data_IF_495939927098
#
_entry.id   IF_495939927098
#
_cell.length_a   1.000
_cell.length_b   1.000
_cell.length_c   1.000
_cell.angle_alpha   90.00
_cell.angle_beta   90.00
_cell.angle_gamma   90.00
#
_symmetry.space_group_name_H-M   'P 1'
#
loop_
_entity.id
_entity.type
_entity.pdbx_description
1 polymer ?
#
# COMPACT_ATOMS: atom_id res chain seq x y z
N UNK A 1 7.20 13.18 25.76
CA UNK A 1 6.83 13.60 24.55
C UNK A 1 6.22 15.53 24.57
N UNK A 2 6.58 15.87 24.09
CA UNK A 2 6.73 17.81 23.65
C UNK A 2 5.69 18.11 22.51
N UNK A 3 4.49 18.44 23.40
CA UNK A 3 4.32 19.15 21.68
C UNK A 3 4.26 20.38 21.63
N UNK A 4 5.11 20.58 20.49
CA UNK A 4 5.13 22.14 19.89
C UNK A 4 4.46 22.75 19.22
N UNK A 5 3.54 23.77 19.42
CA UNK A 5 2.74 24.99 19.07
C UNK A 5 2.79 25.38 17.99
N UNK A 6 3.90 25.69 17.60
CA UNK A 6 4.38 26.57 16.09
C UNK A 6 3.70 25.50 15.13
N UNK A 7 3.72 24.76 15.04
CA UNK A 7 3.75 23.63 13.97
C UNK A 7 2.37 23.40 13.42
N UNK A 8 1.30 23.74 14.89
CA UNK A 8 -0.04 23.26 14.56
C UNK A 8 -0.19 21.82 13.91
N UNK A 9 -1.10 21.55 13.24
CA UNK A 9 -1.60 20.37 12.61
C UNK A 9 -0.16 19.52 11.90
N UNK A 10 0.85 20.41 11.31
CA UNK A 10 2.13 19.76 10.62
C UNK A 10 2.68 18.76 11.08
N UNK A 11 3.39 17.60 10.72
CA UNK A 11 4.10 16.61 11.15
C UNK A 11 5.06 17.11 10.64
N UNK A 12 6.70 16.67 11.79
CA UNK A 12 7.77 17.03 10.57
C UNK A 12 8.69 15.91 11.62
N UNK A 13 9.69 15.26 10.19
CA UNK A 13 10.45 14.22 10.61
C UNK A 13 11.73 14.45 9.69
N UNK A 14 12.62 13.77 10.00
CA UNK A 14 14.30 13.90 9.91
C UNK A 14 14.22 12.30 9.79
N UNK A 15 14.96 12.09 8.63
CA UNK A 15 15.59 10.65 8.92
C UNK A 15 16.94 10.56 7.82
N UNK A 16 17.88 10.00 8.17
CA UNK A 16 19.54 10.21 8.16
C UNK A 16 19.71 8.68 7.94
N UNK A 17 19.52 8.07 6.64
CA UNK A 17 19.95 6.28 6.60
C UNK A 17 21.09 6.16 5.76
N UNK A 18 21.84 5.62 6.27
CA UNK A 18 22.94 5.42 5.92
C UNK A 18 23.22 4.09 5.29
N UNK A 19 23.98 3.58 3.83
CA UNK A 19 23.16 3.00 3.01
C UNK A 19 24.78 2.54 2.46
N UNK A 20 25.10 1.06 2.32
CA UNK A 20 26.49 0.41 1.94
C UNK A 20 25.97 -0.22 0.59
N UNK A 21 26.18 0.31 -0.38
CA UNK A 21 25.65 -0.01 -1.53
C UNK A 21 27.26 -1.18 -2.65
N UNK A 22 27.07 -1.26 -3.58
CA UNK A 22 28.18 -2.24 -4.24
C UNK A 22 29.56 -1.84 -3.90
N UNK A 23 30.67 -3.00 -3.33
CA UNK A 23 31.64 -2.88 -2.77
C UNK A 23 31.72 -2.22 -1.19
N UNK A 24 30.37 -1.76 -1.00
CA UNK A 24 30.44 -1.50 0.60
C UNK A 24 30.58 0.32 0.10
N UNK A 25 30.67 0.85 -1.21
CA UNK A 25 30.69 2.28 -0.99
C UNK A 25 29.13 2.80 -0.23
N UNK A 26 30.00 4.19 0.33
CA UNK A 26 29.18 4.26 1.32
C UNK A 26 28.14 5.30 0.65
N UNK A 27 27.17 5.71 1.41
CA UNK A 27 26.05 6.33 0.03
C UNK A 27 25.07 6.95 1.90
N UNK A 28 24.49 7.88 1.70
CA UNK A 28 23.77 8.56 2.74
C UNK A 28 22.28 9.13 1.92
N UNK A 29 21.14 8.97 2.28
CA UNK A 29 20.06 9.50 2.06
C UNK A 29 19.67 10.10 3.42
N UNK A 30 18.73 11.72 3.05
CA UNK A 30 18.45 12.60 4.27
C UNK A 30 17.57 13.05 4.26
N UNK A 31 16.30 13.03 4.67
CA UNK A 31 15.36 13.76 3.82
C UNK A 31 14.53 14.30 5.28
N UNK A 32 14.14 15.07 5.21
CA UNK A 32 13.68 16.41 5.52
C UNK A 32 11.96 16.64 5.43
N UNK A 33 11.40 16.13 6.35
CA UNK A 33 9.26 15.95 5.11
C UNK A 33 8.73 16.90 6.09
N UNK A 34 8.52 17.41 5.94
CA UNK A 34 6.96 18.28 6.60
C UNK A 34 5.62 18.04 5.96
N UNK A 35 4.64 17.37 6.89
CA UNK A 35 3.19 17.49 6.08
C UNK A 35 1.88 17.64 7.50
N UNK A 36 0.88 17.37 6.86
CA UNK A 36 -0.09 17.23 7.35
C UNK A 36 -0.75 16.36 6.80
N UNK A 37 -0.75 15.11 7.87
CA UNK A 37 -0.64 13.63 7.25
C UNK A 37 -2.70 13.30 7.56
N UNK A 38 -3.21 14.07 8.15
CA UNK A 38 -4.52 14.39 8.17
C UNK A 38 -5.43 14.69 6.89
N UNK A 39 -4.87 15.29 6.53
CA UNK A 39 -5.14 15.30 4.57
C UNK A 39 -4.86 15.07 3.92
N UNK A 40 -3.38 14.37 4.33
CA UNK A 40 -2.94 13.58 3.17
C UNK A 40 -3.62 11.98 3.27
N UNK A 41 -4.29 11.82 4.42
CA UNK A 41 -4.94 10.04 4.41
C UNK A 41 -6.15 10.19 4.44
N UNK A 42 -7.01 11.76 4.18
CA UNK A 42 -8.40 11.44 3.88
C UNK A 42 -8.73 11.23 2.44
N UNK A 43 -8.13 11.56 1.54
CA UNK A 43 -8.16 10.25 0.34
C UNK A 43 -7.99 8.98 0.12
N UNK A 44 -7.59 8.58 1.06
CA UNK A 44 -7.18 6.92 1.00
C UNK A 44 -8.33 6.38 1.77
N UNK A 45 -8.64 7.26 3.03
CA UNK A 45 -9.85 7.21 3.92
C UNK A 45 -11.27 6.60 2.93
N UNK A 46 -11.11 7.77 1.88
CA UNK A 46 -12.63 7.69 1.24
C UNK A 46 -12.27 6.18 0.18
N UNK A 47 -11.37 6.24 0.15
CA UNK A 47 -11.02 5.28 -1.35
C UNK A 47 -11.01 3.96 -0.09
N UNK A 48 -10.71 3.35 1.09
CA UNK A 48 -11.35 2.67 1.68
C UNK A 48 -12.79 2.53 1.83
N UNK A 49 -13.37 3.59 2.25
CA UNK A 49 -15.09 3.45 2.77
C UNK A 49 -15.20 2.80 1.43
N UNK A 50 -15.49 3.20 0.05
CA UNK A 50 -15.83 2.74 -0.85
C UNK A 50 -15.45 1.37 -1.75
N UNK A 51 -14.39 1.26 -1.37
CA UNK A 51 -13.76 -0.27 -1.26
C UNK A 51 -14.50 -1.32 -0.16
N UNK A 52 -14.88 -0.82 0.75
CA UNK A 52 -15.48 -1.80 1.72
C UNK A 52 -17.16 -1.65 1.53
N UNK A 53 -17.59 -0.51 1.09
CA UNK A 53 -19.13 -0.80 0.35
C UNK A 53 -19.28 -1.77 -0.45
N UNK A 54 -18.36 -1.50 -1.67
CA UNK A 54 -18.25 -2.44 -2.57
C UNK A 54 -17.99 -4.10 -2.51
N UNK A 55 -16.81 -4.04 -1.82
CA UNK A 55 -16.80 -5.78 -0.87
C UNK A 55 -18.06 -5.89 -0.45
N UNK A 56 -19.43 -5.37 0.62
CA UNK A 56 -19.66 -5.57 1.28
C UNK A 56 -21.27 -6.05 -0.21
N UNK A 57 -21.25 -5.05 -0.93
CA UNK A 57 -22.31 -5.84 -2.04
C UNK A 57 -21.58 -6.64 -2.65
N UNK A 58 -21.01 -7.00 -3.07
CA UNK A 58 -20.18 -8.25 -3.68
C UNK A 58 -20.30 -9.31 -2.43
N UNK A 59 -20.65 -9.57 -1.46
CA UNK A 59 -20.99 -10.33 0.04
C UNK A 59 -19.93 -10.85 -0.13
N UNK A 60 -18.86 -10.53 -0.18
CA UNK A 60 -16.97 -10.62 0.55
C UNK A 60 -17.22 -10.36 2.00
N UNK A 61 -17.20 -11.17 3.04
CA UNK A 61 -16.91 -11.01 4.30
C UNK A 61 -15.70 -11.56 5.16
N UNK A 62 -15.35 -10.99 6.11
CA UNK A 62 -14.57 -11.23 7.09
C UNK A 62 -13.31 -9.86 6.75
N UNK A 63 -11.84 -10.55 6.72
CA UNK A 63 -10.44 -9.80 6.52
C UNK A 63 -10.29 -9.33 5.21
N UNK A 64 -10.29 -7.79 4.84
CA UNK A 64 -10.19 -7.77 3.34
C UNK A 64 -8.67 -7.20 2.97
N UNK A 65 -8.18 -8.45 3.12
CA UNK A 65 -6.39 -8.35 2.53
C UNK A 65 -6.57 -7.65 1.29
N UNK A 66 -7.14 -7.58 0.20
CA UNK A 66 -7.16 -7.05 -0.91
C UNK A 66 -6.51 -5.50 -0.74
N UNK A 67 -7.13 -4.98 0.73
CA UNK A 67 -6.84 -3.74 1.14
C UNK A 67 -5.98 -3.41 1.66
N UNK A 68 -4.95 -4.49 1.77
CA UNK A 68 -3.34 -4.36 2.38
C UNK A 68 -2.01 -3.24 1.83
N UNK A 69 -2.97 -2.94 0.59
CA UNK A 69 -2.10 -1.99 -0.32
C UNK A 69 -2.01 -0.38 0.46
N UNK A 70 -3.46 -0.23 1.45
CA UNK A 70 -3.19 0.88 2.43
C UNK A 70 -3.01 1.10 3.63
N UNK A 71 -2.14 -0.12 3.79
CA UNK A 71 -1.68 -0.38 5.38
C UNK A 71 -0.18 -0.96 5.63
N UNK A 72 0.33 -0.06 6.68
CA UNK A 72 1.85 -0.34 6.64
C UNK A 72 1.59 -1.70 7.22
N UNK A 73 0.88 -1.86 7.84
CA UNK A 73 0.95 -3.42 8.74
C UNK A 73 -0.31 -4.16 8.54
N UNK A 74 -0.71 -4.70 7.28
CA UNK A 74 -1.40 -5.12 6.96
C UNK A 74 -2.26 -6.66 7.58
N UNK A 75 -3.74 -6.92 7.67
CA UNK A 75 -3.93 -8.11 8.55
C UNK A 75 -3.94 -8.88 7.76
N UNK A 76 -3.88 -10.14 7.81
CA UNK A 76 -4.16 -11.61 6.85
C UNK A 76 -5.53 -12.24 7.96
N UNK A 77 -5.74 -13.67 7.25
CA UNK A 77 -6.45 -14.03 7.67
C UNK A 77 -5.42 -15.49 8.88
N UNK A 78 -6.01 -15.79 9.44
CA UNK A 78 -5.05 -16.74 10.59
C UNK A 78 -4.10 -18.01 9.69
N UNK A 79 -2.75 -18.02 9.67
CA UNK A 79 -1.98 -19.16 9.05
C UNK A 79 -1.53 -18.53 7.22
N UNK A 80 -1.87 -17.45 7.47
CA UNK A 80 -1.31 -16.89 6.09
C UNK A 80 -0.18 -16.06 6.69
N UNK A 81 1.16 -15.61 5.60
CA UNK A 81 2.05 -14.44 6.08
C UNK A 81 1.33 -13.29 4.97
N UNK A 82 1.30 -11.86 6.17
CA UNK A 82 1.07 -10.55 5.80
C UNK A 82 2.41 -10.28 4.05
N UNK A 83 1.42 -9.84 3.44
CA UNK A 83 2.94 -9.75 1.99
C UNK A 83 2.76 -8.01 2.16
N UNK A 84 4.36 -7.66 2.07
CA UNK A 84 4.48 -6.76 2.28
C UNK A 84 5.35 -5.84 1.29
N UNK A 85 5.34 -6.60 -0.08
CA UNK A 85 5.78 -5.78 -1.51
C UNK A 85 4.60 -5.22 -1.87
N UNK A 86 4.83 -3.81 -1.96
CA UNK A 86 3.71 -2.93 -2.44
C UNK A 86 2.95 -3.11 -4.29
N UNK A 87 3.95 -3.62 -5.08
CA UNK A 87 3.73 -3.84 -6.20
C UNK A 87 2.61 -5.43 -6.23
N UNK A 88 3.31 -6.22 -5.46
CA UNK A 88 2.08 -7.35 -5.23
C UNK A 88 0.43 -6.80 -4.74
N UNK A 89 1.15 -6.72 -3.13
CA UNK A 89 0.00 -5.62 -2.85
C UNK A 89 -1.49 -4.84 -3.75
N UNK A 90 -1.00 -3.82 -4.73
CA UNK A 90 -1.42 -3.46 -6.10
C UNK A 90 -2.00 -4.47 -6.49
N UNK A 91 -1.28 -5.00 -7.04
CA UNK A 91 -1.80 -5.75 -8.33
C UNK A 91 -2.65 -7.11 -8.05
N UNK A 92 -3.18 -7.35 -6.23
CA UNK A 92 -3.81 -8.00 -5.42
C UNK A 92 -4.99 -6.91 -5.48
N UNK A 93 -5.09 -5.88 -5.71
CA UNK A 93 -6.19 -4.90 -5.53
C UNK A 93 -6.85 -4.57 -6.70
N UNK A 94 -6.34 -4.68 -7.67
CA UNK A 94 -6.79 -4.37 -8.58
C UNK A 94 -7.27 -5.91 -9.68
N UNK A 95 -6.49 -7.01 -9.15
CA UNK A 95 -7.10 -8.19 -9.59
C UNK A 95 -8.41 -8.48 -8.64
N UNK A 96 -8.49 -8.23 -7.44
CA UNK A 96 -10.19 -8.37 -6.68
C UNK A 96 -10.74 -7.65 -6.74
N UNK A 97 -10.64 -6.35 -7.98
CA UNK A 97 -11.73 -5.36 -8.15
C UNK A 97 -11.99 -6.10 -9.74
N UNK A 98 -11.14 -6.65 -10.69
CA UNK A 98 -11.72 -6.96 -11.57
C UNK A 98 -11.92 -8.46 -11.64
N UNK A 99 -12.19 -9.29 -10.67
CA UNK A 99 -12.69 -10.40 -10.44
C UNK A 99 -14.04 -10.09 -9.79
N UNK A 100 -14.64 -8.88 -9.18
CA UNK A 100 -15.61 -8.29 -8.73
C UNK A 100 -16.42 -7.64 -9.92
N UNK A 101 -15.89 -7.63 -11.11
CA UNK A 101 -16.47 -6.95 -12.27
C UNK A 101 -16.53 -8.08 -13.32
N UNK A 102 -15.82 -9.71 -13.08
CA UNK A 102 -15.86 -10.76 -13.78
C UNK A 102 -14.69 -10.50 -14.68
N UNK A 103 -14.08 -9.73 -14.71
CA UNK A 103 -12.57 -9.50 -15.92
C UNK A 103 -11.79 -10.58 -15.32
N UNK A 104 -10.51 -10.94 -16.19
CA UNK A 104 -9.60 -11.87 -15.86
C UNK A 104 -8.94 -11.12 -15.34
N UNK A 105 -7.48 -11.91 -14.39
CA UNK A 105 -6.73 -10.74 -13.56
C UNK A 105 -5.79 -10.31 -14.28
N UNK A 106 -5.04 -9.71 -13.88
CA UNK A 106 -3.45 -9.77 -14.39
C UNK A 106 -2.94 -10.28 -14.08
N UNK A 107 -2.07 -11.04 -15.23
CA UNK A 107 -0.58 -12.05 -15.11
C UNK A 107 0.62 -11.05 -15.06
N UNK A 108 1.10 -11.08 -14.30
CA UNK A 108 2.45 -10.51 -14.84
C UNK A 108 3.95 -11.72 -15.36
N UNK A 109 3.06 -12.70 -16.16
CA UNK A 109 3.71 -13.59 -16.62
C UNK A 109 5.15 -12.91 -17.41
N UNK A 110 5.38 -12.01 -17.78
CA UNK A 110 5.67 -11.69 -19.41
C UNK A 110 6.18 -12.65 -20.39
N UNK A 111 5.31 -13.45 -20.34
CA UNK A 111 4.75 -14.59 -21.70
C UNK A 111 3.67 -14.20 -22.47
N UNK A 112 2.95 -13.56 -22.52
CA UNK A 112 1.67 -13.18 -23.15
C UNK A 112 1.47 -13.04 -24.70
N UNK A 113 2.92 -12.40 -24.86
CA UNK A 113 3.39 -12.82 -26.56
C UNK A 113 3.82 -13.80 -27.46
N UNK A 114 4.10 -15.06 -26.14
CA UNK A 114 4.22 -16.36 -26.63
C UNK A 114 3.23 -17.49 -26.58
N UNK A 115 2.16 -17.00 -25.93
CA UNK A 115 1.31 -17.90 -25.99
C UNK A 115 0.21 -17.32 -26.87
N UNK A 116 0.21 -16.30 -27.83
CA UNK A 116 -0.98 -15.98 -29.03
C UNK A 116 -0.21 -16.92 -30.03
N UNK A 117 -1.12 -18.04 -30.04
CA UNK A 117 -1.06 -18.42 -31.22
C UNK A 117 -2.56 -18.85 -31.99
#
# INVERSE_FOLDING_TARGET
INYYPPRGDNKEGWDNIDLFGWLGYPMQLKVDFLCRDSILAAPLALDLVIFLDLAQRAGLGGIQEWLSFYFKSPQVAPGLCPEHDLFIQLTKLKNTLRWIQGEDPITHLGMDYYLSD
#
